data_IF_904971109583
#
_entry.id   IF_904971109583
#
_cell.length_a   1.000
_cell.length_b   1.000
_cell.length_c   1.000
_cell.angle_alpha   90.00
_cell.angle_beta   90.00
_cell.angle_gamma   90.00
#
_symmetry.space_group_name_H-M   'P 1'
#
loop_
_entity.id
_entity.type
_entity.pdbx_description
1 polymer ?
#
# COMPACT_ATOMS: atom_id res chain seq x y z
N UNK A 1 5.98 -7.19 18.97
CA UNK A 1 6.28 -7.17 17.53
C UNK A 1 6.71 -6.26 17.22
N UNK A 2 7.60 -6.28 15.99
CA UNK A 2 8.42 -5.23 15.32
C UNK A 2 8.18 -5.23 13.82
N UNK A 3 8.07 -3.59 12.92
CA UNK A 3 8.11 -4.03 11.73
C UNK A 3 7.06 -2.26 11.33
N UNK A 4 6.93 -2.37 10.11
CA UNK A 4 6.56 -0.88 9.72
C UNK A 4 5.19 -0.61 10.02
N UNK A 5 4.58 0.86 9.69
CA UNK A 5 2.83 0.78 10.13
C UNK A 5 2.34 -0.25 8.54
N UNK A 6 0.92 -0.21 9.64
CA UNK A 6 0.03 -1.00 8.78
C UNK A 6 0.20 -2.86 7.71
N UNK A 7 1.55 -3.16 8.38
CA UNK A 7 1.19 -4.67 8.13
C UNK A 7 0.69 -5.51 9.61
N UNK A 8 -0.86 -4.95 9.93
CA UNK A 8 -1.39 -5.59 10.56
C UNK A 8 -0.31 -6.44 12.11
N UNK A 9 0.30 -5.40 12.48
CA UNK A 9 1.12 -5.65 14.18
C UNK A 9 -0.39 -6.21 14.96
N UNK A 10 -0.51 -4.94 15.46
CA UNK A 10 -2.14 -4.85 16.60
C UNK A 10 -3.06 -6.04 16.00
N UNK A 11 -3.31 -5.92 14.70
CA UNK A 11 -4.22 -7.68 14.38
C UNK A 11 -3.91 -8.86 14.47
N UNK A 12 -2.38 -8.76 14.15
CA UNK A 12 -1.78 -10.17 14.64
C UNK A 12 -2.21 -10.38 16.20
N UNK A 13 -1.82 -9.22 17.07
CA UNK A 13 -1.50 -9.74 18.42
C UNK A 13 -3.24 -9.61 19.12
N UNK A 14 -4.05 -8.81 18.59
CA UNK A 14 -5.56 -9.12 18.72
C UNK A 14 -6.29 -10.73 18.59
N UNK A 15 -5.77 -11.21 17.62
CA UNK A 15 -5.82 -12.72 17.23
C UNK A 15 -5.54 -13.64 18.67
N UNK A 16 -4.05 -13.50 18.92
CA UNK A 16 -3.28 -14.18 20.09
C UNK A 16 -3.91 -14.08 20.70
N UNK A 17 -4.40 -12.50 20.97
CA UNK A 17 -5.11 -12.40 22.99
C UNK A 17 -6.80 -12.96 22.73
N UNK A 18 -7.01 -13.50 21.69
CA UNK A 18 -8.61 -13.89 21.03
C UNK A 18 -9.17 -13.01 21.44
N UNK A 19 -8.95 -11.40 21.95
CA UNK A 19 -9.47 -9.93 22.38
C UNK A 19 -9.69 -9.26 21.24
N UNK A 20 -9.65 -8.62 20.89
CA UNK A 20 -9.99 -6.82 20.23
C UNK A 20 -9.71 -5.84 21.06
N UNK A 21 -8.30 -6.03 22.11
CA UNK A 21 -8.35 -4.75 22.86
C UNK A 21 -7.46 -4.06 22.45
N UNK A 22 -6.48 -3.84 21.19
CA UNK A 22 -5.43 -2.54 20.42
C UNK A 22 -6.65 -2.25 19.23
N UNK A 23 -6.50 -1.05 19.41
CA UNK A 23 -7.12 -0.41 18.56
C UNK A 23 -5.76 -0.84 17.03
N UNK A 24 -6.64 -1.56 16.39
CA UNK A 24 -6.45 -1.59 14.93
C UNK A 24 -7.03 -0.69 14.06
N UNK A 25 -6.54 0.17 13.50
CA UNK A 25 -6.79 1.00 11.77
C UNK A 25 -5.91 1.01 11.18
N UNK A 26 -6.56 0.93 9.65
CA UNK A 26 -6.07 0.95 8.48
C UNK A 26 -5.50 2.31 8.27
N UNK A 27 -4.75 3.30 9.49
CA UNK A 27 -3.92 4.75 9.21
C UNK A 27 -2.95 4.41 9.82
N UNK A 28 -1.61 4.74 9.39
CA UNK A 28 -0.23 4.95 10.06
C UNK A 28 -0.61 5.69 11.08
N UNK A 29 0.26 5.48 12.26
CA UNK A 29 0.25 6.40 13.38
C UNK A 29 -0.53 5.95 14.53
N UNK A 30 -1.97 4.77 14.68
CA UNK A 30 -2.82 4.44 15.13
C UNK A 30 -2.24 4.60 16.91
N UNK A 31 -1.07 2.89 16.51
CA UNK A 31 -0.23 2.66 17.76
C UNK A 31 0.42 3.68 18.30
N UNK A 32 0.12 4.18 19.12
CA UNK A 32 1.32 5.61 19.56
C UNK A 32 2.32 5.70 20.64
N UNK A 33 1.91 4.16 21.81
CA UNK A 33 2.89 4.07 22.99
C UNK A 33 2.69 2.33 23.17
N UNK A 34 3.64 2.08 23.68
CA UNK A 34 4.07 0.61 23.90
C UNK A 34 2.75 -0.21 25.07
N UNK A 35 2.25 -0.97 24.60
CA UNK A 35 1.55 -1.57 25.47
C UNK A 35 1.19 -3.37 25.70
N UNK A 36 1.77 -3.44 26.63
CA UNK A 36 1.75 -4.59 27.24
C UNK A 36 0.30 -5.78 27.17
N UNK A 37 -0.11 -6.79 26.44
CA UNK A 37 -1.12 -7.92 26.87
C UNK A 37 -0.68 -9.02 27.46
N UNK A 38 -0.99 -9.71 28.16
CA UNK A 38 -1.09 -11.01 28.78
C UNK A 38 -2.00 -12.04 27.97
N UNK A 39 -1.59 -12.12 27.29
CA UNK A 39 -2.55 -13.04 26.18
C UNK A 39 -2.71 -14.86 27.11
N UNK A 40 -1.79 -15.19 27.96
CA UNK A 40 -2.06 -16.27 28.52
C UNK A 40 -0.85 -16.87 29.91
N UNK A 41 -1.05 -17.30 31.18
CA UNK A 41 -0.14 -17.06 31.89
C UNK A 41 1.18 -17.26 31.82
N UNK A 42 1.56 -17.74 30.51
CA UNK A 42 3.05 -17.87 30.09
C UNK A 42 3.01 -16.76 29.34
N UNK A 43 2.33 -16.02 28.63
CA UNK A 43 2.83 -15.63 26.81
C UNK A 43 2.35 -13.89 27.22
N UNK A 44 3.26 -13.06 27.17
CA UNK A 44 2.99 -12.11 27.09
C UNK A 44 3.19 -10.91 25.81
N UNK A 45 2.45 -10.22 25.60
CA UNK A 45 2.61 -9.62 24.22
C UNK A 45 2.74 -8.07 24.28
N UNK A 46 3.62 -7.63 23.27
CA UNK A 46 4.47 -6.16 23.53
C UNK A 46 3.84 -5.64 22.23
N UNK A 47 2.40 -4.45 21.72
CA UNK A 47 2.46 -3.69 20.87
C UNK A 47 3.33 -3.10 20.94
N UNK A 48 3.75 -2.57 19.75
CA UNK A 48 4.55 -1.45 19.24
C UNK A 48 4.28 -0.86 18.07
N UNK A 49 4.57 0.70 18.27
CA UNK A 49 3.97 1.80 17.14
C UNK A 49 4.77 1.07 15.81
N UNK A 50 3.73 1.43 15.07
CA UNK A 50 5.20 0.95 13.81
C UNK A 50 6.13 1.66 13.10
N UNK A 51 7.22 1.46 13.37
CA UNK A 51 8.40 2.63 13.12
C UNK A 51 8.76 2.28 11.26
N UNK A 52 8.77 3.30 10.80
CA UNK A 52 9.64 3.61 9.82
C UNK A 52 10.79 4.07 9.48
N UNK A 53 11.61 3.87 8.79
CA UNK A 53 12.80 4.30 8.70
C UNK A 53 12.94 5.44 8.42
N UNK A 54 13.98 6.37 8.90
CA UNK A 54 13.87 7.86 8.30
C UNK A 54 14.15 8.34 7.07
N UNK A 55 14.88 7.53 6.20
CA UNK A 55 15.49 7.84 4.68
C UNK A 55 15.07 6.26 3.87
N UNK A 56 14.44 6.55 3.00
CA UNK A 56 14.21 5.96 2.02
C UNK A 56 15.89 6.09 1.17
N UNK A 57 16.33 4.98 0.62
CA UNK A 57 17.76 5.55 0.09
C UNK A 57 17.19 5.24 -1.69
N UNK A 58 15.85 4.59 -1.41
CA UNK A 58 15.56 4.01 -3.15
C UNK A 58 13.79 5.17 -3.05
N UNK A 59 13.65 5.73 -4.49
CA UNK A 59 12.95 6.09 -4.79
C UNK A 59 11.41 5.53 -5.18
N UNK A 60 11.56 3.94 -5.58
CA UNK A 60 10.77 2.96 -5.87
C UNK A 60 10.02 2.07 -4.69
N UNK A 61 11.09 2.08 -3.38
CA UNK A 61 10.70 1.94 -2.06
C UNK A 61 9.70 2.95 -1.72
N UNK A 62 10.21 3.83 -1.81
CA UNK A 62 9.21 4.68 -1.05
C UNK A 62 7.85 4.97 -1.72
N UNK A 63 7.81 5.28 -2.91
CA UNK A 63 6.41 5.24 -3.66
C UNK A 63 5.65 4.16 -3.67
N UNK A 64 6.23 2.67 -3.44
CA UNK A 64 5.30 1.50 -3.17
C UNK A 64 4.46 1.51 -1.72
N UNK A 65 5.52 1.97 -1.09
CA UNK A 65 5.01 2.39 0.19
C UNK A 65 4.18 3.49 0.70
N UNK A 66 3.73 4.04 0.26
CA UNK A 66 3.10 5.33 0.06
C UNK A 66 2.03 4.77 -0.84
N UNK A 67 2.11 3.86 -1.98
CA UNK A 67 0.99 3.32 -2.49
C UNK A 67 0.27 2.77 -1.67
N UNK A 68 0.80 1.40 -0.80
CA UNK A 68 0.23 0.76 -0.04
C UNK A 68 -0.54 1.31 1.27
N UNK A 69 0.20 2.55 1.19
CA UNK A 69 -0.89 3.35 2.38
C UNK A 69 0.16 2.86 3.99
N UNK A 70 1.54 2.54 3.55
CA UNK A 70 2.34 1.84 4.78
C UNK A 70 2.86 3.26 5.43
N UNK A 71 3.10 4.52 4.71
CA UNK A 71 3.21 5.77 4.83
C UNK A 71 2.59 6.69 5.07
N UNK A 72 2.04 7.72 5.42
CA UNK A 72 1.54 9.36 5.67
C UNK A 72 1.37 9.49 4.03
N UNK A 73 0.84 9.53 2.88
CA UNK A 73 0.96 10.12 1.91
C UNK A 73 -0.12 11.35 1.52
N UNK A 74 -0.37 12.25 2.91
CA UNK A 74 -1.34 13.21 2.50
C UNK A 74 -0.32 14.57 1.89
N UNK A 75 0.81 14.57 2.40
CA UNK A 75 2.03 15.69 1.34
C UNK A 75 2.39 14.86 0.34
N UNK A 76 2.13 13.91 -0.16
CA UNK A 76 2.79 13.61 -1.17
C UNK A 76 1.53 14.00 -2.69
N UNK A 77 1.98 14.11 -3.97
CA UNK A 77 1.06 14.00 -5.01
C UNK A 77 0.95 12.57 -5.56
N UNK A 78 -0.59 12.02 -4.90
CA UNK A 78 -1.16 11.12 -4.93
C UNK A 78 -1.29 10.79 -6.57
N UNK A 79 -1.33 11.78 -7.66
CA UNK A 79 -1.33 11.05 -8.78
C UNK A 79 -0.11 11.00 -9.10
N UNK A 80 1.39 11.31 -8.95
CA UNK A 80 2.23 10.34 -9.26
C UNK A 80 2.55 9.56 -8.45
N UNK A 81 2.45 9.39 -6.90
CA UNK A 81 2.53 8.22 -6.52
C UNK A 81 1.60 6.89 -7.32
N UNK A 82 -0.06 7.03 -7.78
CA UNK A 82 -0.65 5.91 -8.56
C UNK A 82 0.22 5.86 -9.91
N UNK A 83 0.67 6.64 -10.51
CA UNK A 83 1.42 6.80 -11.39
C UNK A 83 2.88 5.95 -11.60
N UNK A 84 3.53 5.96 -10.78
CA UNK A 84 4.88 4.75 -10.77
C UNK A 84 4.25 3.64 -9.97
N UNK A 85 3.03 3.25 -9.12
CA UNK A 85 2.42 2.00 -8.86
C UNK A 85 2.10 1.53 -9.90
N UNK A 86 1.16 2.43 -10.74
CA UNK A 86 0.67 1.68 -12.33
C UNK A 86 2.14 0.95 -12.75
N UNK A 87 3.26 1.68 -13.27
CA UNK A 87 4.17 1.51 -13.89
C UNK A 87 5.12 0.16 -13.54
N UNK A 88 5.11 0.48 -12.32
CA UNK A 88 5.48 -0.90 -11.57
C UNK A 88 4.55 -2.29 -11.88
N UNK A 89 3.45 -2.22 -11.48
CA UNK A 89 2.52 -3.12 -11.78
C UNK A 89 2.55 -3.54 -13.25
N UNK A 90 2.37 -2.62 -14.49
CA UNK A 90 2.43 -2.58 -15.41
C UNK A 90 4.14 -3.57 -16.20
N UNK A 91 4.96 -3.41 -15.45
CA UNK A 91 5.99 -3.98 -15.54
C UNK A 91 6.29 -5.59 -15.17
N UNK A 92 5.63 -5.63 -13.87
CA UNK A 92 6.00 -6.51 -13.20
C UNK A 92 4.20 -7.93 -13.53
N UNK A 93 3.63 -7.25 -14.11
CA UNK A 93 2.27 -8.13 -14.48
C UNK A 93 1.49 -6.91 -15.95
N UNK A 94 2.42 -8.17 -16.81
CA UNK A 94 2.09 -7.36 -18.45
C UNK A 94 0.83 -7.52 -18.72
N UNK A 95 0.10 -6.66 -18.90
CA UNK A 95 -1.65 -6.58 -19.35
C UNK A 95 -2.42 -7.02 -18.45
N UNK A 96 -2.33 -7.01 -17.28
CA UNK A 96 -3.17 -6.92 -16.38
C UNK A 96 -4.08 -5.66 -15.63
N UNK A 97 -3.32 -4.82 -15.94
CA UNK A 97 -4.10 -3.22 -15.78
C UNK A 97 -5.51 -2.81 -16.70
N UNK A 98 -4.44 -3.23 -18.18
CA UNK A 98 -4.74 -3.40 -19.60
C UNK A 98 -6.10 -4.11 -19.71
N UNK A 99 -5.93 -4.95 -19.38
CA UNK A 99 -7.50 -5.97 -19.42
C UNK A 99 -8.65 -5.91 -18.13
N UNK A 100 -8.13 -5.41 -17.15
CA UNK A 100 -9.44 -5.33 -16.25
C UNK A 100 -10.03 -3.37 -16.43
N UNK A 101 -8.59 -2.59 -16.81
CA UNK A 101 -9.62 -1.22 -16.97
C UNK A 101 -10.07 -0.98 -19.36
N UNK A 102 -9.53 -1.91 -19.80
CA UNK A 102 -10.37 -2.44 -21.00
C UNK A 102 -10.02 -1.05 -21.60
N UNK A 103 -8.53 -1.14 -21.72
CA UNK A 103 -7.25 0.48 -22.03
C UNK A 103 -6.83 0.15 -22.97
N UNK A 104 -6.35 -1.12 -23.69
CA UNK A 104 -5.15 -1.40 -24.21
C UNK A 104 -3.72 -0.96 -24.00
N UNK A 105 -3.13 -0.78 -24.65
CA UNK A 105 -1.30 -1.01 -23.95
C UNK A 105 -1.48 0.86 -23.88
N UNK A 106 -0.97 1.35 -23.02
CA UNK A 106 -0.93 2.73 -22.72
C UNK A 106 -0.09 3.21 -21.40
N UNK A 107 0.85 4.15 -21.20
CA UNK A 107 1.63 4.73 -19.99
C UNK A 107 1.06 4.88 -18.90
N UNK A 108 1.36 5.02 -18.02
CA UNK A 108 0.98 5.10 -16.60
C UNK A 108 -0.59 6.01 -16.46
N UNK A 109 0.04 7.17 -17.16
CA UNK A 109 -1.29 8.67 -17.63
C UNK A 109 -2.44 7.90 -18.44
N UNK A 110 -2.25 7.52 -19.22
CA UNK A 110 -2.70 6.82 -20.06
C UNK A 110 -3.55 5.77 -19.16
N UNK A 111 -3.32 5.11 -18.42
CA UNK A 111 -4.24 4.16 -17.47
C UNK A 111 -4.97 4.91 -16.31
N UNK A 112 -4.23 5.90 -16.13
CA UNK A 112 -5.48 7.07 -15.38
C UNK A 112 -6.74 7.30 -15.92
N UNK A 113 -6.52 7.69 -17.77
CA UNK A 113 -7.66 8.07 -17.97
C UNK A 113 -8.46 6.62 -18.10
N UNK A 114 -8.28 5.62 -18.42
CA UNK A 114 -8.70 4.52 -18.76
C UNK A 114 -9.48 3.99 -17.11
N UNK A 115 -8.85 4.11 -16.05
CA UNK A 115 -9.78 3.85 -14.87
C UNK A 115 -10.86 4.91 -14.77
N UNK A 116 -10.47 6.19 -15.21
CA UNK A 116 -11.46 7.54 -15.27
C UNK A 116 -12.80 6.89 -15.83
N UNK A 117 -12.63 6.71 -16.91
CA UNK A 117 -13.55 5.87 -18.39
C UNK A 117 -14.22 5.22 -17.74
N UNK A 118 -13.78 4.11 -17.33
CA UNK A 118 -13.99 2.35 -17.04
C UNK A 118 -14.99 2.95 -15.94
N UNK A 119 -14.64 4.04 -14.57
CA UNK A 119 -15.25 4.15 -13.40
C UNK A 119 -16.31 5.41 -13.26
N UNK A 120 -16.27 5.92 -14.23
CA UNK A 120 -17.51 7.36 -15.05
C UNK A 120 -16.85 8.09 -14.16
N UNK A 121 -15.78 8.48 -13.97
CA UNK A 121 -15.19 9.35 -12.98
C UNK A 121 -15.00 10.98 -14.04
N UNK A 122 -15.64 12.10 -13.67
CA UNK A 122 -16.00 13.43 -14.75
C UNK A 122 -15.92 14.25 -13.33
N UNK A 123 -15.01 15.34 -14.24
CA UNK A 123 -15.55 16.67 -13.41
C UNK A 123 -16.89 17.07 -13.83
N UNK A 124 -17.28 18.43 -13.10
CA UNK A 124 -18.29 19.12 -13.50
C UNK A 124 -18.30 19.56 -15.40
N UNK A 125 -17.21 19.79 -15.87
CA UNK A 125 -17.08 20.33 -17.04
C UNK A 125 -17.00 18.99 -17.86
N UNK A 126 -17.40 17.82 -17.71
CA UNK A 126 -17.30 16.59 -18.48
C UNK A 126 -16.28 16.08 -19.02
N UNK A 127 -15.15 16.63 -18.37
CA UNK A 127 -13.84 15.88 -18.40
C UNK A 127 -13.40 14.87 -17.29
N UNK A 128 -12.35 13.71 -18.18
CA UNK A 128 -12.06 13.01 -17.07
C UNK A 128 -11.21 13.42 -15.55
N UNK A 129 -11.89 12.94 -14.97
CA UNK A 129 -11.22 13.49 -13.07
C UNK A 129 -9.60 12.53 -12.86
N UNK A 130 -8.57 12.69 -13.46
CA UNK A 130 -7.61 12.29 -13.12
C UNK A 130 -7.25 12.00 -11.70
N UNK A 131 -7.55 13.29 -10.94
CA UNK A 131 -7.54 13.15 -9.72
C UNK A 131 -8.24 12.16 -8.69
N UNK A 132 -9.25 12.03 -9.12
CA UNK A 132 -10.53 10.83 -8.71
C UNK A 132 -9.91 9.63 -8.71
N UNK A 133 -9.43 9.44 -9.86
CA UNK A 133 -9.21 8.39 -10.73
C UNK A 133 -7.78 7.74 -10.27
N UNK A 134 -6.86 8.46 -9.33
CA UNK A 134 -5.36 8.60 -8.78
C UNK A 134 -6.22 7.70 -7.63
N UNK A 135 -6.92 8.69 -6.74
CA UNK A 135 -7.38 8.29 -5.51
C UNK A 135 -7.66 6.87 -5.29
N UNK A 136 -9.06 6.35 -6.12
CA UNK A 136 -9.85 5.43 -6.22
C UNK A 136 -8.52 3.82 -6.59
N UNK A 137 -7.43 4.37 -7.70
CA UNK A 137 -6.94 3.36 -8.05
C UNK A 137 -6.06 2.99 -6.87
N UNK A 138 -5.54 3.91 -5.96
CA UNK A 138 -4.89 3.64 -4.67
C UNK A 138 -5.25 3.17 -4.12
N UNK A 139 -6.64 3.26 -3.76
CA UNK A 139 -7.91 2.49 -3.04
C UNK A 139 -8.05 0.79 -3.02
N UNK A 140 -8.26 1.14 -4.31
CA UNK A 140 -8.89 -0.16 -4.96
C UNK A 140 -7.11 -1.67 -4.69
N UNK A 141 -6.40 -0.66 -5.00
CA UNK A 141 -4.82 -1.63 -4.67
C UNK A 141 -4.85 -2.00 -3.46
N UNK A 142 -4.72 -0.94 -2.35
CA UNK A 142 -4.89 -1.00 -0.94
C UNK A 142 -5.84 -2.05 -0.62
N UNK A 143 -7.52 -2.12 -1.09
CA UNK A 143 -8.07 -3.19 -1.15
C UNK A 143 -7.86 -4.96 -1.01
N UNK A 144 -6.83 -5.04 -2.66
CA UNK A 144 -6.80 -5.99 -3.30
C UNK A 144 -7.72 -6.37 -4.42
N UNK A 145 -8.49 -5.07 -4.93
CA UNK A 145 -9.67 -5.23 -5.51
C UNK A 145 -8.53 -5.45 -7.10
N UNK A 146 -7.98 -5.39 -7.40
CA UNK A 146 -7.06 -5.67 -8.83
C UNK A 146 -6.49 -7.21 -8.58
N UNK A 147 -6.78 -7.78 -8.01
CA UNK A 147 -5.95 -8.88 -7.66
C UNK A 147 -4.77 -9.08 -6.42
N UNK A 148 -4.41 -10.20 -6.37
CA UNK A 148 -3.02 -10.85 -5.04
C UNK A 148 -1.87 -10.25 -5.98
N UNK A 149 -0.70 -9.16 -5.78
CA UNK A 149 -0.25 -8.75 -6.59
C UNK A 149 1.11 -8.64 -5.31
N UNK A 150 2.26 -9.07 -6.07
CA UNK A 150 3.69 -8.84 -4.87
C UNK A 150 4.24 -8.07 -5.72
N UNK A 151 4.61 -6.83 -5.33
CA UNK A 151 5.17 -5.75 -6.26
C UNK A 151 6.91 -5.82 -5.66
N UNK A 152 6.88 -6.58 -5.13
CA UNK A 152 9.00 -6.83 -4.85
C UNK A 152 9.21 -8.13 -5.52
N UNK A 153 10.22 -8.48 -6.43
CA UNK A 153 10.54 -9.74 -6.12
C UNK A 153 12.25 -9.77 -5.68
N UNK A 154 12.60 -11.41 -5.62
CA UNK A 154 13.90 -11.09 -4.80
C UNK A 154 15.19 -10.91 -6.06
N UNK A 155 15.67 -10.18 -6.00
CA UNK A 155 17.16 -9.58 -6.90
C UNK A 155 17.76 -10.77 -6.35
N UNK A 156 18.51 -11.24 -7.24
CA UNK A 156 19.32 -12.35 -7.62
C UNK A 156 21.09 -11.29 -6.65
N UNK A 157 21.07 -10.65 -6.85
CA UNK A 157 22.17 -9.96 -6.19
C UNK A 157 22.43 -9.52 -4.68
N UNK A 158 21.25 -10.05 -4.21
CA UNK A 158 20.94 -10.38 -2.47
C UNK A 158 22.19 -11.33 -1.78
N UNK A 159 22.51 -11.97 -2.83
CA UNK A 159 24.08 -13.45 -1.91
C UNK A 159 25.22 -12.61 -1.56
N UNK A 160 25.19 -11.72 -2.12
CA UNK A 160 26.89 -10.99 -1.58
C UNK A 160 26.91 -10.32 -0.13
N UNK A 161 25.94 -10.40 1.08
CA UNK A 161 25.91 -10.04 1.97
C UNK A 161 25.81 -11.37 3.59
N UNK A 162 27.00 -12.30 3.07
CA UNK A 162 27.52 -12.70 4.05
C UNK A 162 28.96 -13.54 3.85
N UNK A 163 29.85 -12.61 4.59
CA UNK A 163 31.03 -12.65 4.88
C UNK A 163 31.21 -11.42 6.46
#
# INVERSE_FOLDING_TARGET
ACGIPNVGKSTMINRINGKNTLKAADKPGVTRSLTWLHADPNLDLLDTPGVLWPKFDDEKTGSLLAALGSINDDILDRKMVAMDAIHYIQDLYPNLLEGIFESGEVNPNGMLKAIAKKRNLLKADSELDLKRAAELFLTELRHGKLGRLTLERVNEESESLSE
#
